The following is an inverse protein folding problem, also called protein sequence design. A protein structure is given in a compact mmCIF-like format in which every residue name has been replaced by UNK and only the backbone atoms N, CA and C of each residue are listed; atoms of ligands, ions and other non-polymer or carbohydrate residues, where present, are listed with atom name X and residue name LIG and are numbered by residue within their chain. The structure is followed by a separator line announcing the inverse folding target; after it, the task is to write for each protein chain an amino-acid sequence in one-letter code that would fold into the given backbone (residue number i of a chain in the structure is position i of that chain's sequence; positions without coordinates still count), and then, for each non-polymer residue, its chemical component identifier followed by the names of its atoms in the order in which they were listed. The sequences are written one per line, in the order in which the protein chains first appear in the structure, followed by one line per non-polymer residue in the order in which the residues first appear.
data_IF_745847100962
#
_entry.id   IF_745847100962
#
_cell.length_a   1.000
_cell.length_b   1.000
_cell.length_c   1.000
_cell.angle_alpha   90.00
_cell.angle_beta   90.00
_cell.angle_gamma   90.00
#
_symmetry.space_group_name_H-M   'P 1'
#
loop_
_entity.id
_entity.type
_entity.pdbx_description
1 polymer ?
#
# COMPACT_ATOMS: atom_id res chain seq x y z
N UNK A 1 14.28 15.45 5.94
CA UNK A 1 14.73 14.21 6.62
C UNK A 1 14.96 12.87 5.99
N UNK A 2 15.82 11.69 6.68
CA UNK A 2 15.57 10.51 5.98
C UNK A 2 14.67 9.36 6.82
N UNK A 3 14.14 8.89 6.31
CA UNK A 3 13.66 7.97 7.54
C UNK A 3 14.27 7.05 7.71
N UNK A 4 15.44 6.81 8.35
CA UNK A 4 16.74 5.92 8.40
C UNK A 4 16.06 5.19 9.26
N UNK A 5 16.12 3.53 9.14
CA UNK A 5 15.84 2.51 10.03
C UNK A 5 16.60 2.46 10.95
N UNK A 6 17.73 2.83 10.56
CA UNK A 6 18.35 2.09 12.35
C UNK A 6 18.42 3.19 13.38
N UNK A 7 17.52 4.57 13.20
CA UNK A 7 17.01 5.60 14.13
C UNK A 7 16.31 5.33 14.15
N UNK A 8 14.64 4.69 13.73
CA UNK A 8 13.65 4.26 14.04
C UNK A 8 13.70 2.74 14.33
N UNK A 9 12.14 2.82 14.70
CA UNK A 9 11.61 1.78 15.39
C UNK A 9 11.29 0.71 14.51
N UNK A 10 12.01 0.82 12.74
CA UNK A 10 11.66 0.44 11.81
C UNK A 10 12.50 -1.13 11.59
N UNK A 11 13.66 -1.29 12.96
CA UNK A 11 14.49 -2.45 13.07
C UNK A 11 15.51 -2.89 11.65
N UNK A 12 16.02 -1.33 10.89
CA UNK A 12 17.31 -1.60 9.95
C UNK A 12 15.99 -1.89 8.90
N UNK A 13 14.73 -1.43 8.86
CA UNK A 13 14.85 -1.99 7.00
C UNK A 13 13.62 -0.95 7.21
N UNK A 14 13.57 -0.08 5.76
CA UNK A 14 13.00 0.92 5.57
C UNK A 14 12.40 0.91 3.94
N UNK A 15 11.04 0.18 3.74
CA UNK A 15 11.69 -0.19 1.69
C UNK A 15 9.96 0.20 0.98
N UNK A 16 10.56 0.26 0.43
CA UNK A 16 8.80 0.15 -1.00
C UNK A 16 8.38 1.23 -0.82
N UNK A 17 8.97 2.58 -1.28
CA UNK A 17 8.13 3.75 -0.45
C UNK A 17 6.62 3.93 -1.69
N UNK A 18 5.42 3.95 -0.79
CA UNK A 18 4.23 4.63 -1.64
C UNK A 18 3.92 6.26 -1.30
N UNK A 19 4.02 7.28 -2.08
CA UNK A 19 3.79 8.49 -1.79
C UNK A 19 2.25 8.79 -1.95
N UNK A 20 1.66 9.40 -0.94
CA UNK A 20 0.13 10.39 -1.44
C UNK A 20 -0.22 12.09 -0.66
N UNK A 21 -0.04 12.85 -1.97
CA UNK A 21 -0.66 13.87 -1.78
C UNK A 21 -2.11 14.14 -0.75
N UNK A 22 -1.95 14.78 -0.12
CA UNK A 22 -3.71 14.94 0.77
C UNK A 22 -4.25 16.15 0.47
N UNK A 23 -5.21 16.50 0.30
CA UNK A 23 -6.08 17.34 -0.02
C UNK A 23 -6.07 18.64 0.84
N UNK A 24 -5.06 18.28 2.42
CA UNK A 24 -4.73 20.04 2.66
C UNK A 24 -3.26 20.34 2.46
N UNK A 25 -2.58 19.62 1.69
CA UNK A 25 -1.01 19.84 0.96
C UNK A 25 -0.58 18.77 1.48
N UNK A 26 -0.40 18.16 2.82
CA UNK A 26 0.50 17.50 3.19
C UNK A 26 0.83 16.23 2.20
N UNK A 27 2.13 15.02 2.60
CA UNK A 27 2.48 14.39 1.79
C UNK A 27 1.66 13.43 2.95
N UNK A 28 1.30 12.20 2.93
CA UNK A 28 2.14 11.04 3.72
C UNK A 28 2.28 10.17 2.43
N UNK A 29 3.32 9.13 3.33
CA UNK A 29 4.18 8.26 2.97
C UNK A 29 4.06 6.84 3.57
N UNK A 30 3.59 5.92 2.88
CA UNK A 30 3.51 4.11 3.23
C UNK A 30 4.60 3.72 2.97
N UNK A 31 4.82 3.00 3.75
CA UNK A 31 6.55 1.92 3.38
C UNK A 31 6.03 0.85 4.01
N UNK A 32 7.29 -0.16 3.42
CA UNK A 32 7.61 -1.47 4.16
C UNK A 32 8.20 -1.34 5.44
N UNK A 33 8.10 -1.51 6.55
CA UNK A 33 8.77 -1.78 7.81
C UNK A 33 8.84 -3.46 8.01
N UNK A 34 10.34 -3.32 9.11
CA UNK A 34 10.21 -4.87 9.82
C UNK A 34 9.89 -4.28 11.45
N UNK A 35 8.90 -3.28 11.95
CA UNK A 35 8.63 -2.69 13.32
C UNK A 35 7.32 -4.02 13.46
N UNK A 36 7.19 -4.68 12.56
CA UNK A 36 6.26 -5.49 12.74
C UNK A 36 5.69 -6.81 12.14
N UNK A 37 5.66 -8.22 12.80
CA UNK A 37 6.13 -9.58 12.03
C UNK A 37 6.90 -9.58 11.14
N UNK A 38 6.72 -10.51 10.07
CA UNK A 38 7.65 -10.79 8.80
C UNK A 38 7.85 -9.65 7.80
N UNK A 39 7.05 -8.39 8.04
CA UNK A 39 6.76 -7.05 7.19
C UNK A 39 5.72 -6.82 7.55
N UNK A 40 5.86 -5.13 7.21
CA UNK A 40 4.36 -4.54 7.49
C UNK A 40 4.44 -3.44 6.65
N UNK A 41 3.45 -2.57 6.62
CA UNK A 41 3.03 -1.30 5.76
C UNK A 41 2.78 -0.41 7.30
N UNK A 42 3.65 0.69 7.02
CA UNK A 42 3.40 1.78 8.39
C UNK A 42 3.63 2.92 7.45
N UNK A 43 3.01 4.76 8.04
CA UNK A 43 3.41 5.67 7.47
C UNK A 43 4.09 6.55 8.04
N UNK A 44 4.31 7.54 7.37
CA UNK A 44 4.95 8.99 8.19
C UNK A 44 3.99 10.27 7.64
N UNK A 45 3.62 11.26 7.92
CA UNK A 45 3.55 12.36 7.61
C UNK A 45 4.40 13.68 7.04
N UNK A 46 4.26 14.08 6.65
CA UNK A 46 4.96 15.72 6.19
C UNK A 46 4.12 16.87 5.64
N UNK A 47 4.03 18.12 6.36
CA UNK A 47 3.86 18.79 5.92
C UNK A 47 4.65 20.01 4.70
N UNK A 48 6.03 19.53 4.38
CA UNK A 48 7.02 20.28 3.88
C UNK A 48 7.01 19.01 2.16
N UNK A 49 6.95 17.80 2.72
CA UNK A 49 7.59 16.91 1.43
C UNK A 49 8.90 16.56 1.90
N UNK A 50 9.77 16.93 2.58
CA UNK A 50 10.99 16.86 3.18
C UNK A 50 10.69 16.08 4.69
N UNK A 51 10.54 16.68 5.66
CA UNK A 51 10.30 16.45 6.88
C UNK A 51 9.32 15.53 7.19
N UNK A 52 8.96 14.02 7.75
CA UNK A 52 8.44 13.22 8.25
C UNK A 52 7.89 12.84 9.84
N UNK A 53 7.10 13.10 10.14
CA UNK A 53 6.97 12.27 11.22
C UNK A 53 6.04 10.77 11.30
N UNK A 54 6.75 9.99 12.09
CA UNK A 54 6.03 8.76 11.77
C UNK A 54 4.77 8.63 12.49
N UNK A 55 3.39 8.16 12.00
CA UNK A 55 2.42 7.90 12.30
C UNK A 55 2.20 6.39 12.72
N UNK A 56 0.62 5.72 12.92
CA UNK A 56 0.55 4.76 14.10
C UNK A 56 -0.05 3.71 13.24
N UNK A 57 -0.07 4.23 12.10
CA UNK A 57 -0.34 2.86 10.94
C UNK A 57 0.19 1.61 10.63
N UNK A 58 -0.43 0.19 10.81
CA UNK A 58 0.12 -0.93 10.79
C UNK A 58 -1.09 -1.75 10.11
N UNK A 59 -0.23 -2.41 8.68
CA UNK A 59 -1.44 -3.27 7.89
C UNK A 59 -0.31 -4.30 8.14
N UNK A 60 -0.28 -5.55 8.77
CA UNK A 60 0.87 -6.38 9.10
C UNK A 60 0.57 -7.39 8.34
N UNK A 61 1.99 -7.60 8.13
CA UNK A 61 2.14 -9.42 7.24
C UNK A 61 1.77 -8.77 5.55
N UNK A 62 1.79 -7.80 5.37
CA UNK A 62 1.71 -6.52 4.12
C UNK A 62 2.65 -6.39 4.02
N UNK A 63 3.04 -5.96 2.17
CA UNK A 63 4.33 -5.30 1.70
C UNK A 63 3.53 -4.62 0.32
N UNK A 64 4.73 -3.96 -0.45
CA UNK A 64 3.90 -2.94 -1.77
C UNK A 64 2.94 -2.03 -1.87
N UNK A 65 2.70 -1.64 -0.62
CA UNK A 65 1.34 -0.51 -0.95
C UNK A 65 1.79 0.49 -1.84
N UNK A 66 0.36 0.45 -2.56
CA UNK A 66 -0.43 1.06 -3.54
C UNK A 66 -1.44 2.07 -3.35
N UNK A 67 -1.25 2.96 -3.08
CA UNK A 67 -2.46 4.41 -2.73
C UNK A 67 -3.53 5.44 -3.56
N UNK A 68 -4.39 5.13 -3.29
CA UNK A 68 -5.27 6.51 -3.69
C UNK A 68 -6.43 6.91 -3.12
N UNK A 69 -6.87 8.20 -3.11
CA UNK A 69 -8.15 8.87 -2.49
C UNK A 69 -9.95 8.47 -3.78
N UNK A 70 -10.43 7.46 -2.84
CA UNK A 70 -11.83 7.55 -3.49
C UNK A 70 -12.68 9.16 -3.56
N UNK A 71 -13.56 8.91 -4.07
CA UNK A 71 -14.11 10.65 -4.76
C UNK A 71 -14.78 11.34 -3.47
N UNK A 72 -15.40 10.05 -2.19
CA UNK A 72 -15.74 10.72 -1.09
C UNK A 72 -14.67 10.99 0.28
N UNK A 73 -13.35 10.95 -0.51
CA UNK A 73 -12.59 11.17 0.71
C UNK A 73 -11.53 10.11 1.34
N UNK A 74 -12.08 8.88 1.42
CA UNK A 74 -11.58 7.83 1.60
C UNK A 74 -10.59 7.35 0.63
N UNK A 75 -9.38 6.38 1.75
CA UNK A 75 -8.31 6.01 1.33
C UNK A 75 -8.87 4.39 0.62
N UNK A 76 -7.64 4.00 -0.29
CA UNK A 76 -7.89 3.21 -1.12
C UNK A 76 -6.47 2.51 -1.30
N UNK A 77 -6.20 1.36 -0.45
CA UNK A 77 -4.73 0.99 -0.35
C UNK A 77 -4.73 -0.49 -1.12
N UNK A 78 -3.87 -0.75 -2.06
CA UNK A 78 -3.76 -2.14 -2.72
C UNK A 78 -2.96 -2.88 -1.70
N UNK A 79 -1.97 -3.98 -1.40
CA UNK A 79 -1.01 -4.22 -0.83
C UNK A 79 -0.82 -6.14 -1.22
N UNK A 80 0.99 -6.68 -1.60
CA UNK A 80 1.25 -7.75 -1.60
C UNK A 80 0.79 -8.33 -0.32
N UNK A 81 0.83 -9.60 0.17
CA UNK A 81 0.65 -10.92 0.84
C UNK A 81 1.41 -11.78 0.66
N UNK A 82 2.59 -12.44 1.51
CA UNK A 82 3.01 -13.39 1.41
C UNK A 82 2.15 -14.90 1.24
N UNK A 83 2.35 -15.40 0.66
CA UNK A 83 1.53 -17.06 0.63
C UNK A 83 2.36 -17.92 1.36
N UNK A 84 1.65 -18.98 1.56
CA UNK A 84 2.27 -20.01 2.20
C UNK A 84 3.04 -20.98 1.71
N UNK A 85 2.54 -20.83 0.16
CA UNK A 85 3.38 -21.44 -1.14
C UNK A 85 4.64 -20.75 -1.56
N UNK A 86 4.81 -19.72 -1.12
CA UNK A 86 5.76 -18.95 -2.05
C UNK A 86 5.39 -18.33 -3.31
N UNK A 87 5.69 -16.61 -3.25
CA UNK A 87 5.22 -15.65 -3.96
C UNK A 87 3.76 -14.92 -2.96
N UNK A 88 3.32 -13.95 -4.01
CA UNK A 88 2.03 -12.95 -3.25
C UNK A 88 0.88 -13.14 -3.71
N UNK A 89 -0.23 -12.82 -3.39
CA UNK A 89 -1.29 -12.55 -3.50
C UNK A 89 -2.19 -10.88 -3.32
N UNK A 90 -2.55 -10.27 -4.16
CA UNK A 90 -2.97 -8.85 -3.84
C UNK A 90 -4.18 -8.78 -2.83
N UNK A 91 -4.58 -8.15 -1.88
CA UNK A 91 -5.09 -7.48 -1.36
C UNK A 91 -6.03 -6.10 -1.23
N UNK A 92 -6.71 -5.69 -0.74
CA UNK A 92 -7.23 -3.97 -0.54
C UNK A 92 -7.39 -3.70 1.00
N UNK A 93 -7.39 -2.34 1.15
CA UNK A 93 -8.11 -2.28 2.35
C UNK A 93 -8.50 -0.57 2.00
N UNK A 94 -9.93 -0.33 2.30
CA UNK A 94 -10.24 1.32 2.63
C UNK A 94 -10.18 1.37 3.57
N UNK A 95 -9.86 2.93 4.02
CA UNK A 95 -9.75 3.27 5.18
C UNK A 95 -10.09 4.75 5.20
N UNK A 96 -10.53 5.60 6.10
CA UNK A 96 -11.74 6.95 6.76
C UNK A 96 -10.59 8.07 6.58
N UNK A 97 -9.42 7.52 7.11
CA UNK A 97 -8.20 8.58 7.48
C UNK A 97 -6.87 8.13 6.97
N UNK A 98 -6.78 6.60 6.47
CA UNK A 98 -5.18 6.58 5.76
C UNK A 98 -4.62 6.36 7.09
N UNK A 99 -4.74 5.98 8.23
CA UNK A 99 -4.01 5.83 9.30
C UNK A 99 -4.61 4.53 9.78
N UNK A 100 -5.91 4.30 9.99
CA UNK A 100 -6.56 2.91 10.29
C UNK A 100 -6.92 1.96 9.45
N UNK A 101 -6.19 0.99 9.65
CA UNK A 101 -7.11 -0.21 8.19
C UNK A 101 -7.06 -1.43 9.28
N UNK A 102 -8.57 -2.14 8.60
CA UNK A 102 -8.90 -2.98 9.15
C UNK A 102 -8.66 -4.31 9.19
N UNK A 103 -7.42 -4.67 9.79
CA UNK A 103 -6.81 -6.28 9.11
C UNK A 103 -7.33 -7.17 9.64
N UNK A 104 -8.34 -7.37 10.02
CA UNK A 104 -9.59 -8.73 10.47
C UNK A 104 -9.85 -8.51 9.03
N UNK A 105 -10.61 -8.02 7.84
CA UNK A 105 -11.26 -7.73 7.18
C UNK A 105 -10.69 -7.90 5.43
N UNK A 106 -9.17 -7.53 5.02
CA UNK A 106 -8.84 -7.38 4.37
C UNK A 106 -9.92 -7.69 3.01
N UNK A 107 -10.01 -7.07 1.64
CA UNK A 107 -10.57 -7.57 0.14
C UNK A 107 -9.39 -8.00 -0.52
N UNK A 108 -9.76 -9.55 -0.99
CA UNK A 108 -9.37 -10.00 -2.01
C UNK A 108 -9.52 -9.39 -3.50
N UNK A 109 -8.04 -9.61 -3.75
CA UNK A 109 -7.92 -8.58 -5.58
C UNK A 109 -7.94 -9.39 -6.63
N UNK A 110 -6.77 -10.36 -6.55
CA UNK A 110 -5.78 -11.17 -6.95
C UNK A 110 -5.23 -11.82 -5.97
N UNK A 111 -6.12 -13.39 -6.44
CA UNK A 111 -5.56 -14.75 -5.47
C UNK A 111 -4.85 -15.76 -6.46
N UNK A 112 -3.91 -15.41 -7.35
CA UNK A 112 -2.40 -15.68 -8.14
C UNK A 112 -1.62 -14.85 -7.42
N UNK A 113 -0.38 -15.76 -7.76
CA UNK A 113 1.20 -15.60 -7.17
C UNK A 113 1.22 -13.99 -8.25
N UNK A 114 1.30 -12.88 -7.54
CA UNK A 114 1.66 -11.90 -8.51
C UNK A 114 2.16 -10.65 -7.32
N UNK A 115 2.98 -10.00 -7.80
CA UNK A 115 3.62 -8.81 -7.29
C UNK A 115 3.53 -7.25 -7.49
N UNK A 116 3.83 -6.22 -6.57
CA UNK A 116 4.26 -4.90 -7.05
C UNK A 116 3.12 -4.12 -7.59
N UNK A 117 2.02 -3.96 -7.09
CA UNK A 117 1.12 -3.82 -7.28
C UNK A 117 1.35 -2.43 -7.76
N UNK A 118 0.23 -1.39 -8.45
CA UNK A 118 -0.20 0.16 -8.54
C UNK A 118 -1.43 0.49 -9.34
N UNK A 119 -1.42 1.19 -8.25
CA UNK A 119 -3.10 1.48 -8.63
C UNK A 119 -3.25 3.35 -9.18
N UNK A 120 -4.34 2.85 -10.42
CA UNK A 120 -4.11 4.42 -10.38
C UNK A 120 -5.85 4.68 -11.01
N UNK A 121 -6.30 6.12 -10.15
CA UNK A 121 -7.98 6.03 -10.25
C UNK A 121 -8.32 6.82 -12.11
N UNK A 122 -8.78 5.86 -12.48
CA UNK A 122 -8.96 6.37 -14.19
C UNK A 122 -10.00 7.22 -14.28
N UNK A 123 -11.27 7.24 -13.23
CA UNK A 123 -12.30 8.14 -13.27
C UNK A 123 -12.98 8.41 -11.77
N UNK A 124 -14.03 8.78 -11.55
CA UNK A 124 -14.80 9.05 -10.27
C UNK A 124 -15.34 7.36 -9.93
N UNK A 125 -15.30 6.36 -10.51
CA UNK A 125 -15.76 4.90 -10.23
C UNK A 125 -14.82 3.85 -10.41
N UNK A 126 -14.15 4.19 -11.65
CA UNK A 126 -13.18 3.00 -12.36
C UNK A 126 -11.61 3.25 -11.75
N UNK A 127 -11.09 2.07 -11.48
CA UNK A 127 -9.88 2.14 -10.90
C UNK A 127 -9.23 1.02 -11.94
N UNK A 128 -7.55 0.91 -12.31
CA UNK A 128 -6.75 0.41 -12.52
C UNK A 128 -5.59 -0.32 -12.04
N UNK A 129 -5.47 -1.14 -11.66
CA UNK A 129 -4.45 -2.13 -10.97
C UNK A 129 -3.53 -2.48 -12.48
N UNK A 130 -2.10 -2.45 -12.14
CA UNK A 130 -1.21 -2.65 -12.82
C UNK A 130 -0.11 -3.62 -11.69
N UNK A 131 0.31 -4.91 -12.42
CA UNK A 131 0.80 -5.86 -11.65
C UNK A 131 1.48 -6.63 -12.32
N UNK A 132 2.55 -7.49 -11.92
CA UNK A 132 3.17 -8.87 -13.12
C UNK A 132 3.14 -10.16 -11.76
N UNK A 133 3.16 -11.26 -12.62
CA UNK A 133 2.68 -12.23 -12.56
C UNK A 133 4.26 -13.17 -11.89
N UNK A 134 4.31 -13.59 -10.74
CA UNK A 134 5.57 -14.35 -10.14
C UNK A 134 6.28 -15.26 -11.11
N UNK A 135 5.20 -16.13 -11.83
CA UNK A 135 5.61 -17.39 -12.56
C UNK A 135 6.11 -16.84 -13.69
N UNK A 136 5.74 -15.84 -14.63
CA UNK A 136 6.45 -15.17 -16.05
C UNK A 136 7.85 -15.44 -15.76
N UNK A 137 8.47 -16.36 -17.02
CA UNK A 137 9.76 -17.08 -16.94
C UNK A 137 10.75 -15.38 -17.89
N UNK A 138 9.32 -14.58 -18.24
CA UNK A 138 9.81 -12.94 -19.26
C UNK A 138 8.85 -11.83 -18.16
N UNK A 139 9.21 -10.92 -17.29
CA UNK A 139 8.60 -10.95 -16.69
C UNK A 139 7.29 -9.75 -17.24
N UNK A 140 6.06 -9.83 -17.53
CA UNK A 140 5.27 -8.82 -18.07
C UNK A 140 4.47 -8.04 -17.20
N UNK A 141 4.03 -6.81 -17.70
CA UNK A 141 2.98 -6.27 -16.82
C UNK A 141 1.65 -6.45 -17.02
N UNK A 142 0.50 -6.95 -16.57
CA UNK A 142 -0.40 -6.95 -16.45
C UNK A 142 -1.34 -5.92 -16.25
N UNK A 143 -2.81 -5.51 -16.13
CA UNK A 143 -3.68 -4.91 -15.52
C UNK A 143 -5.04 -5.49 -15.71
N UNK A 144 -5.76 -5.10 -14.24
CA UNK A 144 -7.04 -5.11 -14.25
C UNK A 144 -8.18 -3.78 -13.76
N UNK A 145 -8.85 -3.79 -14.22
CA UNK A 145 -10.21 -2.98 -13.81
C UNK A 145 -11.10 -3.22 -13.43
N UNK A 146 -11.52 -2.32 -12.59
CA UNK A 146 -12.99 -2.58 -11.58
C UNK A 146 -13.39 -1.23 -11.05
N UNK A 147 -14.66 -1.48 -10.28
CA UNK A 147 -15.30 -0.02 -9.43
C UNK A 147 -15.14 -0.56 -8.02
N UNK A 148 -15.50 0.54 -7.32
CA UNK A 148 -15.50 0.00 -5.73
C UNK A 148 -17.37 0.04 -5.53
N UNK A 149 -17.57 -1.38 -5.05
CA UNK A 149 -19.22 -1.73 -4.88
C UNK A 149 -19.36 -0.52 -3.51
N UNK A 150 -20.61 0.30 -3.84
CA UNK A 150 -21.56 1.35 -2.77
C UNK A 150 -20.76 2.61 -3.02
N UNK A 151 -19.98 3.24 -4.11
CA UNK A 151 -20.26 4.51 -4.67
C UNK A 151 -21.11 4.90 -5.67
#
# INVERSE_FOLDING_TARGET
MVIDSEKTDDQGWASVPEAIKLSDGRVRLYYVSRACGRGCIVSAISNDGLNFTKEETKIYDYVDPSITQLSDGRFFLITANFTQQGGTELYSFISNDGIHFDNANPQSVIIESVADPSIVKVDDKTYRIYYWEIPDSSPVIYSITGAIAGQ
#
